data_IF_685547780924
#
_entry.id   IF_685547780924
#
_cell.length_a   1.000
_cell.length_b   1.000
_cell.length_c   1.000
_cell.angle_alpha   90.00
_cell.angle_beta   90.00
_cell.angle_gamma   90.00
#
_symmetry.space_group_name_H-M   'P 1'
#
loop_
_entity.id
_entity.type
_entity.pdbx_description
1 polymer ?
#
# COMPACT_ATOMS: atom_id res chain seq x y z
N UNK A 1 13.73 -51.30 47.57
CA UNK A 1 12.78 -50.89 46.60
C UNK A 1 13.45 -50.24 45.37
N UNK A 2 12.51 -50.52 44.46
CA UNK A 2 12.91 -50.49 43.28
C UNK A 2 11.76 -49.58 42.42
N UNK A 3 11.90 -47.92 42.50
CA UNK A 3 11.35 -47.30 41.99
C UNK A 3 11.43 -47.35 40.80
N UNK A 4 10.57 -47.60 39.48
CA UNK A 4 9.98 -47.51 38.28
C UNK A 4 9.63 -45.86 38.06
N UNK A 5 10.88 -45.58 37.19
CA UNK A 5 10.31 -44.00 36.54
C UNK A 5 9.64 -44.49 35.13
N UNK A 6 8.48 -44.04 35.37
CA UNK A 6 7.42 -44.11 34.33
C UNK A 6 7.55 -42.62 33.30
N UNK A 7 8.13 -43.53 31.81
CA UNK A 7 8.62 -41.74 30.88
C UNK A 7 6.83 -41.51 30.79
N UNK A 8 6.13 -40.63 30.32
CA UNK A 8 5.34 -40.14 30.29
C UNK A 8 5.51 -39.30 29.12
N UNK A 9 5.59 -40.01 28.01
CA UNK A 9 5.64 -39.79 26.15
C UNK A 9 5.12 -38.40 26.43
N UNK A 10 5.30 -37.03 26.09
CA UNK A 10 4.87 -35.64 25.95
C UNK A 10 4.19 -36.01 24.41
N UNK A 11 2.77 -35.42 24.55
CA UNK A 11 2.01 -35.70 23.82
C UNK A 11 2.10 -34.57 22.48
N UNK A 12 2.41 -35.42 21.18
CA UNK A 12 2.47 -34.12 20.18
C UNK A 12 1.35 -32.74 19.98
N UNK A 13 1.80 -31.65 19.96
CA UNK A 13 0.37 -30.78 20.00
C UNK A 13 -0.55 -31.40 18.70
N UNK A 14 -1.69 -31.69 18.84
CA UNK A 14 -2.67 -31.82 17.66
C UNK A 14 -3.02 -30.82 16.81
N UNK A 15 -2.11 -31.20 15.54
CA UNK A 15 -2.11 -29.85 14.65
C UNK A 15 -3.73 -29.93 14.27
N UNK A 16 -4.41 -28.57 14.54
CA UNK A 16 -5.36 -28.04 13.95
C UNK A 16 -6.04 -28.94 12.32
N UNK A 17 -7.15 -28.92 12.46
CA UNK A 17 -7.47 -30.30 11.19
C UNK A 17 -7.67 -29.69 9.77
N UNK A 18 -7.76 -28.10 10.10
CA UNK A 18 -7.74 -26.35 8.86
C UNK A 18 -6.41 -26.54 8.42
N UNK A 19 -5.12 -26.74 9.47
CA UNK A 19 -3.56 -26.62 9.17
C UNK A 19 -3.38 -28.26 8.64
N UNK A 20 -3.76 -29.19 8.74
CA UNK A 20 -3.50 -30.57 7.73
C UNK A 20 -3.92 -30.23 6.28
N UNK A 21 -5.16 -29.92 6.47
CA UNK A 21 -5.45 -29.30 4.95
C UNK A 21 -4.68 -28.62 4.41
N UNK A 22 -4.28 -27.19 4.81
CA UNK A 22 -3.36 -26.45 4.29
C UNK A 22 -2.21 -27.07 4.03
N UNK A 23 -1.66 -27.86 4.84
CA UNK A 23 -0.26 -28.85 4.25
C UNK A 23 -0.27 -29.57 3.46
N UNK A 24 -1.66 -30.51 2.95
CA UNK A 24 -2.00 -31.36 2.20
C UNK A 24 -2.26 -30.41 0.71
N UNK A 25 -3.02 -29.19 0.70
CA UNK A 25 -2.37 -28.47 -0.86
C UNK A 25 -1.17 -27.88 -0.88
N UNK A 26 -0.57 -28.38 -2.02
CA UNK A 26 0.46 -28.49 -2.91
C UNK A 26 0.35 -27.47 -3.90
N UNK A 27 0.68 -26.00 -3.98
CA UNK A 27 0.76 -24.98 -4.92
C UNK A 27 1.12 -25.64 -6.50
N UNK A 28 1.40 -25.26 -7.27
CA UNK A 28 1.91 -25.03 -8.48
C UNK A 28 3.28 -24.32 -8.73
N UNK A 29 4.94 -24.93 -8.40
CA UNK A 29 5.58 -23.76 -8.23
C UNK A 29 5.56 -22.85 -9.73
N UNK A 30 5.28 -23.38 -10.75
CA UNK A 30 4.73 -22.23 -11.80
C UNK A 30 3.57 -21.13 -11.89
N UNK A 31 2.48 -21.62 -10.49
CA UNK A 31 1.64 -20.83 -10.85
C UNK A 31 2.08 -19.47 -9.55
N UNK A 32 2.71 -20.26 -8.66
CA UNK A 32 3.86 -19.52 -7.52
C UNK A 32 4.32 -17.78 -8.40
N UNK A 33 5.05 -18.43 -9.34
CA UNK A 33 5.97 -18.14 -9.71
C UNK A 33 5.47 -16.82 -10.80
N UNK A 34 4.53 -17.47 -12.02
CA UNK A 34 3.79 -16.49 -12.43
C UNK A 34 2.81 -15.06 -11.33
N UNK A 35 2.47 -15.33 -10.14
CA UNK A 35 1.90 -14.77 -8.83
C UNK A 35 2.56 -13.40 -8.25
N UNK A 36 4.02 -14.25 -8.64
CA UNK A 36 4.81 -13.58 -7.88
C UNK A 36 5.70 -12.09 -9.25
N UNK A 37 6.06 -12.90 -10.35
CA UNK A 37 6.33 -12.19 -11.61
C UNK A 37 5.02 -10.96 -12.02
N UNK A 38 3.78 -11.58 -12.22
CA UNK A 38 3.14 -10.55 -12.51
C UNK A 38 2.40 -9.30 -11.22
N UNK A 39 3.46 -9.35 -10.15
CA UNK A 39 3.26 -8.43 -9.01
C UNK A 39 4.26 -7.50 -9.03
N UNK A 40 5.61 -8.30 -9.29
CA UNK A 40 6.97 -7.39 -9.55
C UNK A 40 6.71 -6.67 -10.76
N UNK A 41 6.01 -6.74 -11.40
CA UNK A 41 5.61 -5.69 -12.92
C UNK A 41 4.54 -5.01 -13.00
N UNK A 42 3.70 -5.54 -12.43
CA UNK A 42 2.23 -4.27 -11.87
C UNK A 42 2.32 -3.39 -10.68
N UNK A 43 3.68 -4.00 -10.08
CA UNK A 43 3.76 -2.88 -8.98
C UNK A 43 5.30 -2.51 -9.07
N UNK A 44 5.85 -2.23 -10.38
CA UNK A 44 7.04 -1.66 -10.96
C UNK A 44 8.50 -1.73 -10.04
N UNK A 45 8.53 -2.74 -10.14
CA UNK A 45 10.09 -4.03 -9.37
C UNK A 45 10.73 -3.95 -10.63
N UNK A 46 11.07 -3.47 -11.46
CA UNK A 46 12.01 -3.84 -12.71
C UNK A 46 13.36 -5.31 -12.75
N UNK A 47 14.05 -4.18 -11.46
CA UNK A 47 15.34 -5.08 -11.21
C UNK A 47 14.85 -6.12 -10.30
N UNK A 48 14.07 -6.50 -9.70
CA UNK A 48 13.26 -7.48 -9.44
C UNK A 48 12.95 -8.51 -9.83
N UNK A 49 12.25 -7.63 -10.37
CA UNK A 49 11.35 -8.83 -12.14
C UNK A 49 12.67 -9.43 -13.02
N UNK A 50 13.74 -8.64 -12.97
CA UNK A 50 15.02 -9.06 -13.76
C UNK A 50 15.37 -10.39 -13.09
N UNK A 51 15.92 -10.27 -12.16
CA UNK A 51 16.69 -11.25 -11.32
C UNK A 51 16.13 -12.80 -10.76
N UNK A 52 14.94 -12.19 -10.77
CA UNK A 52 13.61 -13.41 -10.44
C UNK A 52 13.28 -14.06 -11.45
N UNK A 53 13.30 -13.57 -12.68
CA UNK A 53 13.00 -14.58 -14.27
C UNK A 53 14.06 -15.22 -14.56
N UNK A 54 15.34 -14.52 -14.05
CA UNK A 54 16.91 -15.47 -14.72
C UNK A 54 16.29 -16.26 -13.72
N UNK A 55 16.74 -16.43 -12.61
CA UNK A 55 16.42 -17.53 -11.61
C UNK A 55 15.34 -18.69 -11.63
N UNK A 56 14.04 -18.04 -11.97
CA UNK A 56 13.15 -18.67 -12.10
C UNK A 56 12.80 -19.33 -13.56
N UNK A 57 14.00 -19.37 -14.17
CA UNK A 57 13.86 -19.56 -15.73
C UNK A 57 12.28 -19.46 -16.66
N UNK A 58 11.70 -18.02 -16.18
CA UNK A 58 11.04 -17.30 -17.10
C UNK A 58 11.21 -16.25 -17.56
N UNK A 59 10.29 -16.35 -19.06
CA UNK A 59 10.00 -15.21 -20.22
C UNK A 59 9.44 -13.93 -19.49
N UNK A 60 10.24 -13.02 -19.23
CA UNK A 60 10.32 -11.57 -19.10
C UNK A 60 9.25 -11.42 -20.50
N UNK A 61 7.90 -10.37 -20.14
CA UNK A 61 7.18 -10.26 -20.85
C UNK A 61 8.15 -8.98 -21.17
N UNK A 62 7.91 -8.49 -22.28
CA UNK A 62 8.67 -7.49 -23.42
C UNK A 62 8.43 -5.94 -23.45
N UNK A 63 8.09 -5.78 -22.32
CA UNK A 63 7.40 -4.13 -21.84
C UNK A 63 7.81 -3.66 -20.46
N UNK A 64 9.59 -3.77 -20.79
CA UNK A 64 10.56 -3.07 -19.84
C UNK A 64 10.35 -1.83 -19.79
N UNK A 65 10.56 -1.32 -21.46
CA UNK A 65 10.06 0.22 -20.94
C UNK A 65 8.85 1.00 -20.29
N UNK A 66 7.51 0.22 -20.71
CA UNK A 66 6.29 0.79 -19.84
C UNK A 66 6.44 0.27 -18.36
N UNK A 67 7.32 -0.33 -18.01
CA UNK A 67 7.65 -1.07 -16.66
C UNK A 67 8.35 0.56 -15.82
N UNK A 68 9.57 0.94 -16.69
CA UNK A 68 10.35 1.88 -16.14
C UNK A 68 9.51 3.31 -15.90
N UNK A 69 9.03 3.63 -17.05
CA UNK A 69 8.13 5.19 -17.42
C UNK A 69 7.03 4.88 -16.26
N UNK A 70 6.67 3.87 -15.53
CA UNK A 70 5.64 3.75 -14.47
C UNK A 70 6.64 3.89 -13.33
N UNK A 71 7.28 3.17 -12.96
CA UNK A 71 8.63 3.25 -12.26
C UNK A 71 8.61 5.22 -11.76
N UNK A 72 9.36 5.65 -13.15
CA UNK A 72 9.58 7.36 -13.05
C UNK A 72 8.33 8.08 -12.40
N UNK A 73 7.31 7.52 -12.85
CA UNK A 73 6.10 8.56 -12.75
C UNK A 73 5.79 8.33 -10.90
N UNK A 74 6.05 6.95 -10.54
CA UNK A 74 5.66 6.69 -8.94
C UNK A 74 6.99 7.46 -8.23
N UNK A 75 7.82 7.13 -8.56
CA UNK A 75 8.93 7.98 -7.70
C UNK A 75 9.02 9.46 -7.75
N UNK A 76 8.15 10.18 -8.88
CA UNK A 76 8.27 11.66 -9.07
C UNK A 76 7.25 11.88 -8.26
N UNK A 77 5.67 11.26 -8.08
CA UNK A 77 4.95 11.41 -7.04
C UNK A 77 5.19 11.19 -5.91
N UNK A 78 6.07 9.91 -5.19
CA UNK A 78 6.78 10.02 -4.29
C UNK A 78 7.24 11.28 -3.25
N UNK A 79 8.71 11.92 -4.73
CA UNK A 79 9.51 12.75 -4.01
C UNK A 79 8.35 14.48 -4.10
N UNK A 80 7.37 14.32 -4.53
CA UNK A 80 6.89 15.53 -4.46
C UNK A 80 6.72 16.25 -6.02
N UNK A 81 7.27 15.98 -6.48
CA UNK A 81 7.63 16.44 -8.25
C UNK A 81 6.36 15.96 -9.06
N UNK A 82 5.19 16.78 -8.62
CA UNK A 82 3.89 16.18 -9.44
C UNK A 82 3.98 16.71 -10.32
N UNK A 83 4.44 18.48 -10.97
CA UNK A 83 4.45 18.63 -12.23
C UNK A 83 5.42 17.33 -13.13
N UNK A 84 6.48 16.91 -12.84
CA UNK A 84 6.88 15.82 -13.77
C UNK A 84 6.45 15.15 -13.51
N UNK A 85 5.47 14.33 -12.76
CA UNK A 85 4.86 13.07 -13.07
C UNK A 85 3.37 13.41 -13.63
N UNK A 86 2.90 14.67 -13.91
CA UNK A 86 1.86 14.75 -14.83
C UNK A 86 2.43 15.01 -16.16
N UNK A 87 3.49 15.63 -16.49
CA UNK A 87 4.01 15.87 -18.13
C UNK A 87 4.45 14.21 -18.09
N UNK A 88 5.12 13.33 -17.32
CA UNK A 88 5.13 11.81 -18.17
C UNK A 88 4.00 11.08 -17.80
N UNK A 89 2.95 11.01 -17.29
CA UNK A 89 1.65 11.05 -17.49
C UNK A 89 1.04 10.67 -18.72
N UNK A 90 1.28 12.19 -19.42
CA UNK A 90 0.15 12.54 -20.45
C UNK A 90 1.49 12.15 -21.60
N UNK A 91 2.71 11.94 -21.77
CA UNK A 91 3.85 11.81 -22.23
C UNK A 91 3.32 9.97 -22.63
N UNK A 92 2.89 9.33 -21.76
CA UNK A 92 2.70 8.18 -21.57
C UNK A 92 1.66 7.84 -22.39
N UNK A 93 0.47 8.30 -21.84
CA UNK A 93 -0.59 8.63 -22.40
C UNK A 93 -1.96 9.81 -22.11
N UNK A 94 -1.84 10.66 -23.11
CA UNK A 94 -2.83 11.80 -22.84
C UNK A 94 -3.70 12.08 -22.25
N UNK A 95 -4.73 10.27 -22.73
CA UNK A 95 -6.00 10.59 -22.23
C UNK A 95 -6.34 9.75 -20.80
N UNK A 96 -5.21 9.33 -20.54
CA UNK A 96 -5.26 9.25 -18.57
C UNK A 96 -6.20 10.09 -17.65
N UNK A 97 -5.60 11.41 -18.10
CA UNK A 97 -5.95 12.43 -17.30
C UNK A 97 -6.93 13.20 -17.89
N UNK A 98 -7.54 13.13 -18.90
CA UNK A 98 -9.22 13.14 -19.70
C UNK A 98 -10.39 12.40 -19.18
N UNK A 99 -9.70 11.32 -19.16
CA UNK A 99 -10.65 10.25 -18.58
C UNK A 99 -11.20 9.78 -17.31
N UNK A 100 -10.39 10.71 -16.22
CA UNK A 100 -10.43 10.42 -15.03
C UNK A 100 -10.44 11.72 -14.32
N UNK A 101 -11.02 12.89 -14.56
CA UNK A 101 -11.09 14.00 -13.70
C UNK A 101 -10.79 14.14 -12.34
N UNK A 102 -11.15 13.04 -11.43
CA UNK A 102 -10.73 12.47 -9.97
C UNK A 102 -9.14 12.42 -9.74
N UNK A 103 -8.84 11.31 -10.72
CA UNK A 103 -7.49 11.60 -10.69
C UNK A 103 -6.51 12.72 -11.05
N UNK A 104 -6.87 13.22 -11.98
CA UNK A 104 -6.36 14.49 -12.34
C UNK A 104 -6.32 15.93 -10.69
N UNK A 105 -8.01 15.55 -10.64
CA UNK A 105 -7.83 16.65 -9.28
C UNK A 105 -7.07 16.28 -8.15
N UNK A 106 -6.95 15.05 -8.13
CA UNK A 106 -6.23 14.61 -6.60
C UNK A 106 -4.43 14.92 -7.02
N UNK A 107 -4.11 14.46 -8.29
CA UNK A 107 -2.49 15.03 -8.62
C UNK A 107 -2.24 16.60 -8.40
N UNK A 108 -3.43 17.54 -8.82
CA UNK A 108 -3.29 18.80 -8.85
C UNK A 108 -3.37 19.42 -7.29
N UNK A 109 -4.30 18.68 -6.54
CA UNK A 109 -3.87 18.50 -5.13
C UNK A 109 -2.95 18.38 -4.24
N UNK A 110 -2.37 17.18 -4.76
CA UNK A 110 -0.90 17.34 -3.94
C UNK A 110 0.18 17.85 -4.43
N UNK A 111 0.15 18.97 -5.64
CA UNK A 111 1.19 19.88 -6.33
C UNK A 111 0.63 20.86 -5.54
N UNK A 112 -0.25 21.51 -4.73
CA UNK A 112 -1.10 22.83 -4.25
C UNK A 112 -0.56 22.30 -2.82
N UNK A 113 -0.53 20.93 -1.95
CA UNK A 113 0.07 20.70 -0.98
C UNK A 113 1.47 20.73 -1.23
N UNK A 114 2.33 20.62 -1.83
CA UNK A 114 3.94 21.10 -1.96
C UNK A 114 3.97 22.57 -1.95
N UNK A 115 3.66 22.69 -2.88
CA UNK A 115 3.26 24.43 -2.70
C UNK A 115 3.42 25.17 -1.56
N UNK A 116 2.21 24.63 -0.98
CA UNK A 116 1.65 24.97 -0.29
C UNK A 116 3.51 24.84 1.66
N UNK A 117 3.75 23.62 1.23
CA UNK A 117 4.57 23.23 2.12
C UNK A 117 6.29 24.07 1.40
N UNK A 118 6.32 24.45 0.72
CA UNK A 118 7.16 25.74 0.35
C UNK A 118 7.56 26.82 0.76
N UNK A 119 6.08 27.06 0.38
CA UNK A 119 5.59 28.69 0.84
C UNK A 119 6.03 28.77 2.99
N UNK A 120 5.56 27.81 3.43
CA UNK A 120 5.55 28.00 5.04
C UNK A 120 6.91 27.88 5.22
N UNK A 121 7.76 26.71 4.40
CA UNK A 121 9.06 26.70 4.94
C UNK A 121 9.87 27.82 5.20
N UNK A 122 10.02 28.76 4.15
CA UNK A 122 10.24 29.95 3.70
C UNK A 122 10.69 31.02 4.77
N UNK A 123 11.14 31.71 5.62
CA UNK A 123 10.72 32.78 6.01
C UNK A 123 10.26 33.93 5.85
N UNK A 124 10.48 34.45 4.23
CA UNK A 124 9.23 34.72 3.44
C UNK A 124 8.41 34.25 2.88
N UNK A 125 7.82 34.18 3.51
CA UNK A 125 6.25 33.83 3.01
C UNK A 125 4.88 34.25 1.87
N UNK A 126 6.13 34.15 0.57
CA UNK A 126 5.05 34.32 -0.60
C UNK A 126 3.83 33.11 -0.63
N UNK A 127 2.91 33.35 -0.40
CA UNK A 127 1.82 32.72 -0.87
C UNK A 127 1.10 32.58 -2.14
N UNK A 128 1.51 33.67 -2.76
CA UNK A 128 1.14 33.85 -3.81
C UNK A 128 1.23 33.07 -5.04
N UNK A 129 2.24 32.12 -5.27
CA UNK A 129 2.44 31.00 -6.19
C UNK A 129 1.01 29.52 -5.70
N UNK A 130 0.70 29.81 -4.19
CA UNK A 130 -0.05 28.90 -4.12
C UNK A 130 -1.41 28.84 -4.23
N UNK A 131 -1.80 30.82 -4.28
CA UNK A 131 -2.73 30.60 -4.38
C UNK A 131 -3.09 31.00 -5.50
N UNK A 132 -2.40 31.50 -6.57
CA UNK A 132 -2.36 31.76 -7.96
C UNK A 132 -2.75 30.25 -8.81
N UNK A 133 -1.96 29.02 -8.19
CA UNK A 133 -2.27 27.71 -8.53
C UNK A 133 -3.44 27.36 -8.08
N UNK A 134 -4.08 27.33 -6.95
CA UNK A 134 -5.58 27.03 -6.54
C UNK A 134 -6.41 27.42 -7.35
N UNK A 135 -6.20 28.80 -7.55
CA UNK A 135 -7.30 29.52 -8.81
C UNK A 135 -7.43 29.17 -9.44
N UNK A 136 -6.21 29.38 -10.63
CA UNK A 136 -6.12 28.84 -12.01
C UNK A 136 -6.31 27.12 -12.50
N UNK A 137 -6.27 26.30 -11.84
CA UNK A 137 -6.14 25.13 -12.15
C UNK A 137 -7.04 24.20 -10.95
N UNK A 138 -6.65 24.24 -9.44
CA UNK A 138 -8.38 23.62 -8.90
C UNK A 138 -9.70 24.48 -9.10
N UNK A 139 -9.67 26.08 -9.04
CA UNK A 139 -10.44 26.35 -8.34
C UNK A 139 -11.87 26.34 -9.79
N UNK A 140 -11.90 25.88 -11.18
CA UNK A 140 -12.38 25.69 -12.02
C UNK A 140 -13.09 24.32 -12.11
N UNK A 141 -12.10 23.33 -11.33
CA UNK A 141 -12.66 22.07 -11.31
C UNK A 141 -13.78 21.42 -10.10
N UNK A 142 -13.06 22.53 -8.86
CA UNK A 142 -13.33 22.44 -7.77
C UNK A 142 -15.10 22.91 -7.97
N UNK A 143 -15.38 23.96 -8.58
CA UNK A 143 -17.27 24.66 -9.35
C UNK A 143 -17.92 23.43 -9.33
N UNK A 144 -17.49 22.12 -10.21
CA UNK A 144 -17.87 21.10 -11.11
C UNK A 144 -18.57 20.09 -9.96
N UNK A 145 -17.38 19.87 -8.99
CA UNK A 145 -17.89 19.11 -8.02
C UNK A 145 -17.95 19.61 -6.29
N UNK A 146 -18.88 18.82 -5.52
CA UNK A 146 -18.96 19.90 -4.47
C UNK A 146 -17.73 19.09 -3.45
N UNK A 147 -17.70 18.09 -3.44
CA UNK A 147 -16.74 17.01 -2.55
C UNK A 147 -15.50 17.82 -3.05
N UNK A 148 -14.87 18.20 -4.57
CA UNK A 148 -13.45 18.87 -4.44
C UNK A 148 -13.28 19.98 -3.77
N UNK A 149 -15.11 20.77 -3.86
CA UNK A 149 -15.00 21.79 -2.94
C UNK A 149 -14.26 21.95 -1.67
N UNK A 150 -14.82 21.10 -0.88
CA UNK A 150 -14.25 20.58 0.24
C UNK A 150 -12.87 20.07 0.20
N UNK A 151 -12.82 19.48 -0.56
CA UNK A 151 -11.10 18.90 -0.76
C UNK A 151 -10.21 20.33 -0.85
N UNK A 152 -10.32 20.89 -1.31
CA UNK A 152 -9.98 22.34 -1.54
C UNK A 152 -9.59 23.43 -0.70
N UNK A 153 -10.95 23.75 0.00
CA UNK A 153 -11.31 23.93 0.79
C UNK A 153 -10.06 23.85 2.21
N UNK A 154 -10.46 22.22 2.79
CA UNK A 154 -9.72 21.96 3.55
C UNK A 154 -8.31 22.11 3.17
N UNK A 155 -7.47 21.43 1.95
CA UNK A 155 -6.00 21.97 1.56
C UNK A 155 -5.55 23.39 1.89
N UNK A 156 -6.77 24.42 1.44
CA UNK A 156 -6.54 25.73 1.53
C UNK A 156 -6.05 26.43 2.87
N UNK A 157 -7.18 25.88 4.02
CA UNK A 157 -7.29 26.05 5.41
C UNK A 157 -5.46 25.66 5.83
N UNK A 158 -4.89 24.50 5.08
CA UNK A 158 -3.23 24.70 5.43
C UNK A 158 -2.46 25.70 5.21
N UNK A 159 -2.69 27.00 4.51
CA UNK A 159 -2.04 28.24 4.61
C UNK A 159 -2.12 28.95 5.99
N UNK A 160 -3.25 28.34 6.29
CA UNK A 160 -3.25 29.21 7.99
C UNK A 160 -2.67 28.65 9.53
N UNK A 161 -3.33 27.26 9.32
CA UNK A 161 -2.72 26.32 10.24
C UNK A 161 -0.68 25.99 10.17
N UNK A 162 0.21 26.59 9.17
CA UNK A 162 1.15 26.37 8.94
C UNK A 162 1.98 27.59 9.73
N UNK A 163 3.16 27.32 10.08
CA UNK A 163 3.54 25.99 10.58
C UNK A 163 3.06 26.08 12.02
N UNK A 164 2.31 24.83 12.25
CA UNK A 164 1.78 24.71 13.45
C UNK A 164 2.23 23.44 13.59
N UNK A 165 2.75 23.04 15.17
CA UNK A 165 2.89 21.82 15.95
C UNK A 165 1.88 20.87 16.14
N UNK A 166 0.79 21.48 16.10
CA UNK A 166 -0.41 20.70 16.58
C UNK A 166 -1.89 20.21 15.21
N UNK A 167 -1.75 19.80 14.42
CA UNK A 167 -2.56 20.32 13.70
C UNK A 167 -3.83 18.87 13.51
N UNK A 168 -4.99 19.66 13.47
CA UNK A 168 -6.45 18.80 13.69
C UNK A 168 -6.00 17.41 12.50
N UNK A 169 -6.31 15.90 13.09
CA UNK A 169 -6.09 14.81 12.20
C UNK A 169 -6.40 15.38 10.90
N UNK A 170 -7.47 15.65 10.51
CA UNK A 170 -7.77 15.66 8.83
C UNK A 170 -6.91 16.67 8.45
N UNK A 171 -6.11 17.22 9.02
CA UNK A 171 -4.90 18.27 8.09
C UNK A 171 -3.64 17.15 8.20
N UNK A 172 -3.54 17.25 9.50
CA UNK A 172 -2.34 16.09 9.46
C UNK A 172 -2.25 14.94 8.01
N UNK A 173 -3.25 14.17 8.05
CA UNK A 173 -3.47 13.43 7.09
C UNK A 173 -2.92 13.52 5.71
N UNK A 174 -3.19 15.02 5.61
CA UNK A 174 -2.68 15.54 3.94
C UNK A 174 -1.22 16.08 3.87
N UNK A 175 -0.88 16.14 5.02
CA UNK A 175 0.85 16.32 5.35
C UNK A 175 1.78 14.66 4.98
N UNK A 176 0.69 13.58 5.35
CA UNK A 176 1.51 12.32 5.50
C UNK A 176 1.73 12.01 4.18
N UNK A 177 3.07 11.09 4.33
CA UNK A 177 3.39 10.00 2.83
C UNK A 177 2.11 9.43 2.15
N UNK A 178 1.55 9.09 3.55
CA UNK A 178 0.37 7.76 3.14
C UNK A 178 -0.41 8.43 1.74
N UNK A 179 -0.96 9.68 1.78
CA UNK A 179 -1.44 10.70 0.53
C UNK A 179 -1.02 9.87 -0.78
N UNK A 180 0.45 10.85 -0.97
CA UNK A 180 1.19 10.30 -1.98
C UNK A 180 1.23 9.44 -2.30
N UNK A 181 1.46 8.11 -1.86
CA UNK A 181 1.21 6.71 -1.58
C UNK A 181 -0.19 6.38 -2.43
N UNK A 182 -1.15 6.77 -2.31
CA UNK A 182 -2.33 6.23 -2.53
C UNK A 182 -2.65 6.65 -3.82
N UNK A 183 -2.68 8.38 -3.77
CA UNK A 183 -2.46 8.65 -5.35
C UNK A 183 -1.54 7.81 -6.33
N UNK A 184 -0.10 7.60 -5.96
CA UNK A 184 0.57 7.10 -6.82
C UNK A 184 -0.08 5.51 -7.21
N UNK A 185 -0.43 4.96 -5.90
CA UNK A 185 -1.56 3.68 -6.64
C UNK A 185 -2.59 3.78 -7.94
N UNK A 186 -3.32 4.81 -7.58
CA UNK A 186 -3.89 5.30 -8.25
C UNK A 186 -3.60 5.19 -10.03
N UNK A 187 -2.70 5.80 -9.91
CA UNK A 187 -2.18 6.50 -10.80
C UNK A 187 -1.38 5.40 -12.25
N UNK A 188 -0.96 4.20 -10.79
CA UNK A 188 -0.39 2.86 -11.76
C UNK A 188 -1.74 2.38 -12.26
N UNK A 189 -2.53 2.20 -11.06
CA UNK A 189 -3.92 1.43 -11.75
C UNK A 189 -4.35 1.87 -13.34
N UNK A 190 -4.56 3.28 -12.90
CA UNK A 190 -5.14 4.07 -14.26
C UNK A 190 -4.11 3.59 -15.67
N UNK A 191 -3.19 3.83 -15.37
CA UNK A 191 -1.89 3.36 -16.75
C UNK A 191 -2.17 1.83 -17.01
N UNK A 192 -2.08 1.45 -16.11
CA UNK A 192 -2.59 -0.22 -16.08
C UNK A 192 -3.37 -0.51 -16.99
N UNK A 193 -4.99 -0.20 -16.65
CA UNK A 193 -6.24 -0.37 -17.28
C UNK A 193 -6.33 0.31 -18.90
N UNK A 194 -5.36 1.55 -18.92
CA UNK A 194 -5.46 2.36 -20.27
C UNK A 194 -4.14 1.24 -21.39
N UNK A 195 -3.57 0.56 -20.72
CA UNK A 195 -2.57 -0.42 -21.69
C UNK A 195 -3.36 -1.85 -21.85
N UNK A 196 -4.61 -1.91 -21.05
CA UNK A 196 -5.22 -3.21 -21.38
C UNK A 196 -5.03 -3.91 -20.35
N UNK A 197 -4.06 -3.48 -19.93
CA UNK A 197 -3.76 -4.79 -18.17
C UNK A 197 -4.63 -4.90 -17.15
N UNK A 198 -3.95 -5.85 -16.12
CA UNK A 198 -5.54 -5.79 -15.04
C UNK A 198 -5.03 -4.15 -14.09
N UNK A 199 -5.73 -3.30 -13.90
CA UNK A 199 -5.51 -2.47 -12.63
C UNK A 199 -4.60 -2.96 -11.24
N UNK A 200 -4.81 -3.77 -11.15
CA UNK A 200 -4.04 -4.33 -9.57
C UNK A 200 -3.36 -5.68 -10.13
N UNK A 201 -2.31 -5.98 -9.34
CA UNK A 201 -1.43 -7.12 -9.30
C UNK A 201 -2.54 -8.36 -8.61
N UNK A 202 -2.40 -9.76 -9.22
CA UNK A 202 -3.57 -10.63 -8.58
C UNK A 202 -2.73 -11.00 -7.77
N UNK A 203 -1.86 -11.35 -6.56
CA UNK A 203 -1.69 -11.00 -5.43
C UNK A 203 -2.27 -10.39 -4.46
N UNK A 204 -2.78 -9.15 -4.86
CA UNK A 204 -3.14 -8.27 -4.34
C UNK A 204 -4.86 -8.63 -3.78
N UNK A 205 -5.35 -9.16 -5.11
CA UNK A 205 -6.59 -9.72 -5.21
C UNK A 205 -6.71 -11.07 -4.59
N UNK A 206 -5.71 -11.73 -4.24
CA UNK A 206 -5.38 -13.58 -3.53
C UNK A 206 -5.59 -12.76 -1.95
N UNK A 207 -4.63 -11.87 -1.63
CA UNK A 207 -4.92 -11.48 0.15
C UNK A 207 -6.37 -10.68 0.34
N UNK A 208 -6.70 -10.12 -0.75
CA UNK A 208 -8.43 -9.98 -0.30
C UNK A 208 -9.23 -10.88 -0.47
N UNK A 209 -9.10 -11.93 -1.31
CA UNK A 209 -10.07 -12.90 -1.38
C UNK A 209 -9.87 -13.82 -0.23
N UNK A 210 -8.16 -13.99 0.58
CA UNK A 210 -8.12 -14.91 1.71
C UNK A 210 -8.73 -13.76 2.90
N UNK A 211 -8.83 -12.80 3.13
CA UNK A 211 -9.05 -12.02 4.19
C UNK A 211 -10.67 -12.12 4.34
N UNK A 212 -11.44 -12.03 3.01
CA UNK A 212 -13.18 -12.34 2.52
C UNK A 212 -13.41 -13.52 2.86
N UNK A 213 -12.60 -14.63 2.82
CA UNK A 213 -12.82 -16.16 2.94
C UNK A 213 -12.95 -16.36 4.82
N UNK A 214 -12.11 -16.11 4.71
CA UNK A 214 -11.85 -16.02 5.94
C UNK A 214 -12.57 -15.56 7.04
N UNK A 215 -13.05 -14.34 7.15
CA UNK A 215 -13.93 -13.18 7.74
C UNK A 215 -15.22 -14.51 7.53
N UNK A 216 -16.01 -14.67 6.32
CA UNK A 216 -17.01 -15.55 5.76
C UNK A 216 -17.18 -16.64 6.41
N UNK A 217 -16.24 -17.52 6.82
CA UNK A 217 -16.06 -18.95 7.46
C UNK A 217 -16.35 -19.23 8.66
N UNK A 218 -15.58 -17.62 9.83
CA UNK A 218 -16.12 -17.35 11.03
C UNK A 218 -17.05 -16.81 11.17
N UNK A 219 -18.16 -16.32 10.41
CA UNK A 219 -19.19 -15.91 10.22
C UNK A 219 -20.49 -17.30 10.24
N UNK A 220 -19.87 -18.05 9.05
CA UNK A 220 -20.70 -19.46 9.39
C UNK A 220 -20.39 -20.59 10.22
N UNK A 221 -19.43 -20.26 11.06
CA UNK A 221 -19.07 -21.01 12.25
C UNK A 221 -18.24 -22.07 11.94
N UNK A 222 -17.35 -22.23 10.96
CA UNK A 222 -16.68 -23.18 10.79
C UNK A 222 -15.40 -23.05 11.73
N UNK A 223 -14.90 -23.94 11.63
CA UNK A 223 -13.55 -24.64 12.88
C UNK A 223 -12.28 -23.83 11.76
N UNK A 224 -11.93 -22.73 12.75
CA UNK A 224 -10.85 -21.83 12.14
C UNK A 224 -9.91 -21.76 13.01
N UNK A 225 -8.26 -22.13 12.90
CA UNK A 225 -7.45 -21.85 13.90
C UNK A 225 -7.99 -20.10 14.29
N UNK A 226 -7.74 -19.89 15.85
CA UNK A 226 -8.00 -18.06 16.45
C UNK A 226 -7.08 -17.62 15.77
N UNK A 227 -5.88 -17.70 15.15
CA UNK A 227 -4.85 -16.75 14.53
C UNK A 227 -4.81 -17.77 13.05
N UNK A 228 -4.64 -16.94 11.97
CA UNK A 228 -4.54 -17.18 10.52
C UNK A 228 -3.51 -16.58 10.42
N UNK A 229 -1.94 -16.12 10.94
CA UNK A 229 -0.85 -15.44 10.15
C UNK A 229 -0.31 -15.22 9.13
N UNK A 230 0.06 -14.59 8.21
CA UNK A 230 0.55 -14.44 6.48
C UNK A 230 1.63 -15.24 6.68
N UNK A 231 2.50 -15.31 8.05
CA UNK A 231 3.39 -15.97 8.13
C UNK A 231 4.56 -14.63 7.62
N UNK A 232 4.29 -13.39 7.67
CA UNK A 232 5.02 -12.26 7.46
C UNK A 232 5.36 -12.08 9.17
N UNK A 233 5.28 -12.30 9.87
CA UNK A 233 5.92 -12.29 11.39
C UNK A 233 7.20 -12.93 11.66
N UNK A 234 8.48 -12.25 11.60
CA UNK A 234 9.40 -12.79 12.02
C UNK A 234 9.34 -13.52 13.25
N UNK A 235 10.23 -14.97 13.54
CA UNK A 235 9.61 -15.63 14.62
C UNK A 235 9.97 -15.44 15.97
N UNK A 236 8.96 -14.18 16.34
CA UNK A 236 8.41 -14.89 17.86
C UNK A 236 8.19 -16.16 18.26
N UNK A 237 9.41 -16.61 18.61
CA UNK A 237 8.77 -18.25 19.43
C UNK A 237 7.67 -18.50 20.35
N UNK A 238 6.42 -19.06 20.59
CA UNK A 238 5.79 -19.36 21.61
C UNK A 238 6.36 -18.93 22.95
N UNK A 239 6.86 -17.87 23.11
CA UNK A 239 6.77 -18.00 25.30
C UNK A 239 5.28 -18.36 25.11
N UNK A 240 5.61 -19.27 25.82
CA UNK A 240 4.34 -20.21 26.49
C UNK A 240 4.91 -19.33 27.99
N UNK A 241 4.33 -18.39 27.98
CA UNK A 241 4.45 -17.56 29.70
C UNK A 241 3.81 -18.34 30.63
N UNK A 242 3.80 -19.21 31.45
CA UNK A 242 3.50 -19.99 32.41
C UNK A 242 4.36 -18.91 33.73
N UNK A 243 3.01 -18.72 34.24
CA UNK A 243 3.00 -17.63 35.08
C UNK A 243 3.14 -18.76 36.59
N UNK A 244 4.48 -18.74 37.09
CA UNK A 244 4.77 -19.17 38.88
C UNK A 244 4.61 -17.85 39.34
N UNK A 245 3.98 -17.27 40.61
CA UNK A 245 3.98 -16.66 41.51
C UNK A 245 5.29 -16.70 42.54
N UNK A 246 6.21 -15.28 41.95
CA UNK A 246 6.84 -15.10 43.10
C UNK A 246 6.85 -15.13 44.48
N UNK A 247 7.47 -15.91 45.22
CA UNK A 247 7.14 -16.24 46.65
C UNK A 247 7.76 -14.92 47.33
N UNK A 248 7.64 -13.74 47.76
CA UNK A 248 8.25 -13.02 48.70
C UNK A 248 9.03 -13.63 50.21
N UNK A 249 10.14 -14.08 50.23
CA UNK A 249 10.64 -13.90 51.40
C UNK A 249 11.80 -13.06 51.60
N UNK A 250 11.03 -12.40 52.79
CA UNK A 250 11.69 -11.28 53.99
C UNK A 250 13.11 -11.98 54.11
N UNK A 251 14.40 -11.40 54.23
CA UNK A 251 15.45 -11.10 55.20
C UNK A 251 16.27 -10.24 54.11
#
# INVERSE_FOLDING_TARGET
MSSSTVSVSAATPTQHHFQRKVDDIKPSKTDINFVVMDYLISEGYPRAAEKFAKEANIQLPLEEESIQSRVEIRCAIHAGDIDTAINKINDLNPQILDTDPALHFALLRLQLIELIRKCTSTPSTDITPALNFASSQLAPRAATNPDFLKDLELTMSLLIFLPADTLQPQLAVLLQPTLRRQVASKVNEAILTSMGCRGEARMRGLVRLRLWAERKAREAGKDLPPSLPLGLQDGEGQQNGNGEPADIMVQ
#
